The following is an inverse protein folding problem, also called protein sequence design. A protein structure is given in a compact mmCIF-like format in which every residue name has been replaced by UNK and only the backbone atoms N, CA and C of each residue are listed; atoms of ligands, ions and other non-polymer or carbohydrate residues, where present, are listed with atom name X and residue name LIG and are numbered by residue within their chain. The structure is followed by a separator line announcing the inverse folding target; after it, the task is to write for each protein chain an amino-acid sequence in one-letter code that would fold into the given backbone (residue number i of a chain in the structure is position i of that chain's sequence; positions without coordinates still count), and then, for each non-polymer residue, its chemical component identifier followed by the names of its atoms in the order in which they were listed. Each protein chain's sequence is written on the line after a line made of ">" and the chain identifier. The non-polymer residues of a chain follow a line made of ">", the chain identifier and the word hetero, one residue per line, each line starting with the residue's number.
data_IF_560745632323
#
_entry.id   IF_560745632323
#
_cell.length_a   1.000
_cell.length_b   1.000
_cell.length_c   1.000
_cell.angle_alpha   90.00
_cell.angle_beta   90.00
_cell.angle_gamma   90.00
#
_symmetry.space_group_name_H-M   'P 1'
#
loop_
_entity.id
_entity.type
_entity.pdbx_description
1 polymer ?
#
# COMPACT_ATOMS: atom_id res chain seq x y z
N UNK A 1 13.61 -13.18 -1.35
CA UNK A 1 12.60 -12.04 -1.69
C UNK A 1 11.68 -11.55 -1.03
N UNK A 2 11.42 -10.82 0.00
CA UNK A 2 10.99 -10.16 0.89
C UNK A 2 9.64 -8.99 0.28
N UNK A 3 8.51 -10.10 0.27
CA UNK A 3 7.21 -9.13 -0.09
C UNK A 3 6.83 -7.78 0.90
N UNK A 4 7.88 -7.02 -0.13
CA UNK A 4 6.92 -5.46 0.48
C UNK A 4 5.49 -5.78 0.59
N UNK A 5 5.15 -6.38 1.95
CA UNK A 5 3.34 -5.78 2.25
C UNK A 5 3.58 -4.17 2.69
N UNK A 6 3.04 -3.03 1.95
CA UNK A 6 2.72 -2.24 2.12
C UNK A 6 1.39 -2.69 2.37
N UNK A 7 1.23 -2.35 3.72
CA UNK A 7 -0.45 -2.47 4.08
C UNK A 7 -1.10 -1.08 3.94
N UNK A 8 -2.18 -0.58 3.18
CA UNK A 8 -2.80 0.73 3.27
C UNK A 8 -3.94 0.46 4.29
N UNK A 9 -3.76 1.00 5.29
CA UNK A 9 -4.87 1.31 6.37
C UNK A 9 -5.64 2.73 6.04
N UNK A 10 -7.22 2.17 5.36
CA UNK A 10 -8.22 3.22 5.16
C UNK A 10 -8.65 3.47 6.92
N UNK A 11 -9.13 4.35 7.33
CA UNK A 11 -10.04 4.36 8.29
C UNK A 11 -11.67 5.63 8.04
N UNK A 12 -12.49 4.99 7.38
CA UNK A 12 -13.48 5.80 7.38
C UNK A 12 -14.62 5.68 8.75
N UNK A 13 -14.38 4.49 9.44
CA UNK A 13 -14.96 4.31 10.23
C UNK A 13 -14.40 2.89 11.47
N UNK A 14 -13.56 3.57 11.75
CA UNK A 14 -12.47 3.36 12.96
C UNK A 14 -12.37 1.58 12.77
N UNK A 15 -12.27 0.90 11.92
CA UNK A 15 -12.34 -0.84 12.18
C UNK A 15 -11.64 -1.54 10.55
N UNK A 16 -12.53 -1.33 9.51
CA UNK A 16 -11.64 -1.67 7.78
C UNK A 16 -10.49 -1.62 7.69
N UNK A 17 -9.91 -2.51 7.14
CA UNK A 17 -8.38 -2.69 6.63
C UNK A 17 -8.32 -2.72 5.43
N UNK A 18 -7.94 -2.11 4.45
CA UNK A 18 -7.81 -2.62 2.75
C UNK A 18 -6.66 -3.23 2.51
N UNK A 19 -6.33 -3.95 2.75
CA UNK A 19 -4.89 -4.53 2.28
C UNK A 19 -4.73 -4.92 0.82
N UNK A 20 -3.79 -4.10 -0.27
CA UNK A 20 -3.63 -4.23 -1.46
C UNK A 20 -2.26 -4.85 -1.48
N UNK A 21 -2.37 -5.27 -2.72
CA UNK A 21 -0.89 -5.58 -3.41
C UNK A 21 -0.22 -4.67 -4.39
N UNK A 22 0.85 -4.38 -4.39
CA UNK A 22 1.91 -3.90 -4.89
C UNK A 22 2.38 -5.13 -5.89
N UNK A 23 2.71 -4.95 -7.42
CA UNK A 23 3.01 -5.74 -7.37
C UNK A 23 3.97 -5.37 -8.33
N UNK A 24 5.47 -6.41 -8.90
CA UNK A 24 6.00 -5.50 -9.68
C UNK A 24 6.12 -6.24 -10.92
N UNK A 25 6.26 -5.74 -11.86
CA UNK A 25 5.86 -6.63 -13.73
C UNK A 25 7.58 -6.60 -13.87
N UNK A 26 8.16 -8.23 -14.01
CA UNK A 26 8.89 -8.11 -14.16
C UNK A 26 9.83 -7.77 -15.60
N UNK A 27 8.67 -7.68 -16.50
CA UNK A 27 9.57 -7.11 -18.11
C UNK A 27 9.67 -5.51 -18.10
N UNK A 28 9.06 -4.92 -17.85
CA UNK A 28 8.71 -3.65 -17.72
C UNK A 28 9.78 -3.14 -16.27
N UNK A 29 9.42 -3.33 -15.31
CA UNK A 29 10.10 -2.92 -14.43
C UNK A 29 9.04 -2.24 -14.11
N UNK A 30 7.64 -1.97 -13.87
CA UNK A 30 6.89 -1.00 -13.63
C UNK A 30 6.22 -1.60 -12.31
N UNK A 31 5.50 -0.36 -11.47
CA UNK A 31 4.89 -1.25 -10.36
C UNK A 31 3.16 -0.89 -10.61
N UNK A 32 2.34 -1.62 -10.29
CA UNK A 32 0.69 -1.44 -10.26
C UNK A 32 0.25 -1.65 -8.95
N UNK A 33 -1.11 -1.42 -8.27
CA UNK A 33 -1.57 -1.35 -7.36
C UNK A 33 -2.75 -2.44 -7.40
N UNK A 34 -3.23 -3.62 -6.81
CA UNK A 34 -3.94 -4.67 -7.26
C UNK A 34 -4.02 -4.96 -8.88
N UNK A 35 -5.66 -5.06 -9.45
CA UNK A 35 -5.48 -6.29 -10.91
C UNK A 35 -5.49 -4.26 -11.72
N UNK A 36 -6.22 -3.80 -11.34
CA UNK A 36 -6.79 -2.60 -12.17
C UNK A 36 -5.82 -0.98 -12.31
N UNK A 37 -4.84 -1.19 -11.62
CA UNK A 37 -3.46 -0.06 -11.06
C UNK A 37 -2.83 -0.21 -12.65
N UNK A 38 -2.86 1.06 -13.31
CA UNK A 38 -1.90 1.92 -14.19
C UNK A 38 -0.55 1.23 -13.54
N UNK A 39 0.64 1.37 -14.55
CA UNK A 39 1.46 0.86 -14.28
C UNK A 39 2.48 2.17 -13.84
N UNK A 40 3.53 1.93 -12.54
CA UNK A 40 4.18 3.09 -12.55
C UNK A 40 5.91 3.10 -12.33
N UNK A 41 6.16 3.88 -12.47
CA UNK A 41 7.48 3.48 -13.19
C UNK A 41 8.61 3.93 -11.61
N UNK A 42 7.93 3.68 -10.35
CA UNK A 42 8.29 3.13 -9.11
C UNK A 42 6.88 3.24 -7.92
N UNK A 43 7.50 2.99 -6.57
CA UNK A 43 6.28 2.83 -5.72
C UNK A 43 6.20 4.43 -5.11
N UNK A 44 6.76 5.34 -4.65
CA UNK A 44 6.96 6.50 -4.64
C UNK A 44 5.70 7.45 -5.71
N UNK A 45 5.92 7.32 -6.84
CA UNK A 45 5.12 8.12 -8.07
C UNK A 45 3.78 7.52 -7.88
N UNK A 46 3.47 6.03 -7.68
CA UNK A 46 2.17 5.40 -7.24
C UNK A 46 1.25 6.03 -6.08
N UNK A 47 1.89 6.08 -4.63
CA UNK A 47 1.75 6.82 -3.67
C UNK A 47 1.31 8.12 -3.94
N UNK A 48 2.37 9.19 -4.40
CA UNK A 48 1.98 10.15 -4.66
C UNK A 48 0.50 10.61 -5.73
N UNK A 49 0.46 9.81 -6.71
CA UNK A 49 -0.85 9.77 -7.28
C UNK A 49 -1.64 9.60 -6.59
N UNK A 50 -1.97 8.97 -5.89
CA UNK A 50 -3.28 8.61 -4.97
C UNK A 50 -2.99 9.17 -3.73
N UNK A 51 -2.12 9.74 -3.46
CA UNK A 51 -2.34 11.32 -2.40
C UNK A 51 -3.47 12.50 -2.95
N UNK A 52 -3.36 12.46 -4.57
CA UNK A 52 -4.27 13.64 -5.31
C UNK A 52 -5.10 13.26 -6.17
N UNK A 53 -5.54 11.69 -6.20
CA UNK A 53 -5.89 11.54 -7.34
C UNK A 53 -7.02 10.00 -6.35
N UNK A 54 -8.18 10.15 -6.26
CA UNK A 54 -9.19 9.04 -5.39
C UNK A 54 -8.63 7.44 -6.41
N UNK A 55 -8.10 6.69 -5.50
CA UNK A 55 -7.55 4.95 -6.06
C UNK A 55 -8.77 4.20 -5.69
N UNK A 56 -10.02 3.66 -7.04
CA UNK A 56 -10.94 3.01 -6.64
C UNK A 56 -10.50 1.74 -6.11
N UNK A 57 -11.65 1.54 -5.58
CA UNK A 57 -12.06 0.29 -4.71
C UNK A 57 -13.05 -1.09 -5.06
N UNK A 58 -13.02 -2.06 -5.32
CA UNK A 58 -13.68 -2.89 -5.73
C UNK A 58 -14.93 -2.72 -4.77
N UNK A 59 -16.06 -2.33 -4.73
CA UNK A 59 -16.77 -2.76 -3.68
C UNK A 59 -17.22 -2.07 -2.53
N UNK A 60 -16.30 -0.59 -2.41
CA UNK A 60 -16.50 0.12 -1.83
C UNK A 60 -15.90 1.71 -2.42
N UNK A 61 -16.41 2.62 -1.41
CA UNK A 61 -16.47 3.98 -2.17
C UNK A 61 -14.61 4.52 -2.32
N UNK A 62 -14.37 5.00 -3.46
CA UNK A 62 -13.18 5.55 -3.65
C UNK A 62 -12.86 6.14 -2.41
N UNK A 63 -10.86 6.28 -2.69
CA UNK A 63 -10.00 6.35 -1.52
C UNK A 63 -9.13 7.49 -1.76
N UNK A 64 -8.79 8.38 -1.00
CA UNK A 64 -7.43 9.19 -0.85
C UNK A 64 -6.25 8.86 -0.08
N UNK A 65 -5.40 8.44 -0.33
CA UNK A 65 -4.50 8.16 0.55
C UNK A 65 -3.90 9.36 1.52
N UNK A 66 -4.21 8.64 2.46
CA UNK A 66 -3.54 10.19 3.89
C UNK A 66 -2.82 10.00 4.54
N UNK A 67 -2.21 10.58 5.71
CA UNK A 67 -1.74 10.58 6.76
C UNK A 67 -0.75 8.80 6.68
N UNK A 68 0.58 9.43 6.19
CA UNK A 68 1.36 8.22 6.22
C UNK A 68 1.66 7.49 7.68
N UNK A 69 1.59 6.50 7.73
CA UNK A 69 1.78 5.39 9.07
C UNK A 69 3.06 4.82 9.14
N UNK A 70 4.71 4.95 10.07
CA UNK A 70 4.98 4.06 9.99
C UNK A 70 5.14 2.84 10.62
N UNK A 71 5.52 1.80 10.12
CA UNK A 71 5.41 1.09 11.58
C UNK A 71 7.32 1.15 12.03
N UNK A 72 6.84 1.46 13.16
CA UNK A 72 7.59 1.29 14.21
C UNK A 72 8.45 0.00 14.36
N UNK A 73 9.70 -0.32 14.27
CA UNK A 73 10.13 -1.57 14.37
C UNK A 73 10.26 -1.67 15.80
N UNK A 74 9.33 -3.01 16.35
CA UNK A 74 9.80 -3.73 17.52
C UNK A 74 10.66 -3.99 17.74
N UNK A 75 11.52 -3.35 18.50
CA UNK A 75 12.54 -4.14 19.05
C UNK A 75 12.13 -5.01 19.66
N UNK A 76 12.57 -6.64 19.08
CA UNK A 76 12.54 -7.75 19.98
C UNK A 76 13.52 -7.80 20.67
N UNK A 77 13.25 -7.37 22.51
CA UNK A 77 13.82 -7.85 23.26
C UNK A 77 13.68 -9.66 23.48
N UNK A 78 14.92 -10.02 22.39
CA UNK A 78 14.99 -11.31 22.51
C UNK A 78 15.48 -11.66 24.53
N UNK A 79 14.84 -11.90 24.99
CA UNK A 79 15.27 -12.74 26.48
C UNK A 79 15.15 -14.31 26.04
N UNK A 80 16.14 -14.80 26.03
CA UNK A 80 16.78 -15.58 26.14
C UNK A 80 16.61 -16.49 27.45
N UNK A 81 15.88 -17.60 27.49
CA UNK A 81 15.73 -18.49 28.61
C UNK A 81 16.05 -20.24 28.12
#
# INVERSE_FOLDING_TARGET
>A
MSSNKICIVFSRRESDVLHMKISNDPDTGFYVLGEYSQPYPSVSAMIYRYTKSLLPVRGSTPILLQFPVERLSQHQSQKQS
#
